data_IF_090033339545
#
_entry.id   IF_090033339545
#
_cell.length_a   1.000
_cell.length_b   1.000
_cell.length_c   1.000
_cell.angle_alpha   90.00
_cell.angle_beta   90.00
_cell.angle_gamma   90.00
#
_symmetry.space_group_name_H-M   'P 1'
#
loop_
_entity.id
_entity.type
_entity.pdbx_description
1 polymer ?
#
# COMPACT_ATOMS: atom_id res chain seq x y z
N UNK A 1 -7.78 4.45 2.39
CA UNK A 1 -6.55 3.99 1.87
C UNK A 1 -5.41 3.61 2.63
N UNK A 2 -4.71 5.01 2.65
CA UNK A 2 -3.11 4.82 3.20
C UNK A 2 -3.04 3.63 4.48
N UNK A 3 -3.90 3.85 5.44
CA UNK A 3 -3.25 2.95 6.65
C UNK A 3 -4.14 1.56 6.31
N UNK A 4 -4.99 1.06 5.73
CA UNK A 4 -5.16 -0.25 4.76
C UNK A 4 -4.12 -0.62 4.31
N UNK A 5 -3.18 0.04 3.55
CA UNK A 5 -1.99 -0.37 2.42
C UNK A 5 -0.84 -0.71 3.55
N UNK A 6 -0.96 -0.34 4.54
CA UNK A 6 0.21 -0.37 5.72
C UNK A 6 -0.61 -1.68 6.47
N UNK A 7 -1.60 -1.67 6.65
CA UNK A 7 -2.60 -2.68 7.60
C UNK A 7 -2.16 -4.74 6.80
N UNK A 8 -2.45 -4.26 5.45
CA UNK A 8 -2.07 -5.38 4.22
C UNK A 8 -0.52 -5.50 4.21
N UNK A 9 -0.11 -4.97 3.63
CA UNK A 9 1.54 -4.79 3.82
C UNK A 9 1.90 -5.93 5.04
N UNK A 10 1.92 -5.02 6.09
CA UNK A 10 2.14 -6.30 7.36
C UNK A 10 1.83 -7.19 7.61
N UNK A 11 0.02 -7.39 7.27
CA UNK A 11 -0.35 -8.69 6.83
C UNK A 11 0.63 -10.00 6.24
N UNK A 12 1.33 -9.35 5.09
CA UNK A 12 1.71 -9.97 3.79
C UNK A 12 3.13 -10.13 4.48
N UNK A 13 3.33 -9.49 5.62
CA UNK A 13 5.35 -9.77 5.99
C UNK A 13 4.68 -11.21 7.45
N UNK A 14 3.79 -10.75 7.45
CA UNK A 14 3.67 -11.87 8.97
C UNK A 14 3.34 -13.01 8.49
N UNK A 15 2.60 -12.74 7.18
CA UNK A 15 2.41 -14.38 6.69
C UNK A 15 3.47 -15.20 5.64
N UNK A 16 4.67 -14.28 5.12
CA UNK A 16 5.88 -14.72 4.70
C UNK A 16 6.94 -15.32 5.88
N UNK A 17 6.50 -14.54 7.11
CA UNK A 17 7.18 -15.67 8.13
C UNK A 17 7.07 -16.64 8.92
N UNK A 18 5.15 -16.76 8.77
CA UNK A 18 4.95 -18.00 8.90
C UNK A 18 5.55 -19.51 8.29
N UNK A 19 5.60 -18.83 6.52
CA UNK A 19 5.53 -19.43 5.63
C UNK A 19 6.97 -20.09 5.40
N UNK A 20 7.96 -19.02 5.97
CA UNK A 20 9.39 -19.13 6.46
C UNK A 20 9.44 -20.23 7.37
N UNK A 21 9.14 -20.30 8.38
CA UNK A 21 9.46 -20.73 9.41
C UNK A 21 8.65 -22.41 9.13
N UNK A 22 7.93 -22.66 8.42
CA UNK A 22 7.03 -24.00 7.95
C UNK A 22 8.18 -24.67 6.90
N UNK A 23 8.63 -23.56 6.28
CA UNK A 23 9.73 -24.39 4.91
C UNK A 23 11.06 -24.64 5.43
N UNK A 24 11.52 -23.59 6.34
CA UNK A 24 12.79 -24.22 7.19
C UNK A 24 12.49 -25.37 8.04
N UNK A 25 11.70 -25.46 8.81
CA UNK A 25 11.00 -26.69 9.77
C UNK A 25 11.34 -28.07 8.80
N UNK A 26 10.95 -28.11 7.45
CA UNK A 26 10.41 -29.09 6.71
C UNK A 26 11.94 -29.49 5.66
N UNK A 27 12.43 -28.75 5.66
CA UNK A 27 14.01 -28.54 4.90
C UNK A 27 14.97 -29.22 6.07
N UNK A 28 14.58 -29.16 7.48
CA UNK A 28 15.35 -29.60 8.43
C UNK A 28 15.17 -30.66 8.50
N UNK A 29 13.94 -31.41 8.80
CA UNK A 29 13.58 -32.58 9.43
C UNK A 29 14.00 -33.26 7.80
N UNK A 30 13.63 -33.22 6.70
CA UNK A 30 14.21 -33.77 5.77
C UNK A 30 15.77 -34.29 5.59
N UNK A 31 16.74 -33.12 6.36
CA UNK A 31 17.89 -33.51 6.07
C UNK A 31 18.59 -34.23 7.01
N UNK A 32 18.34 -33.58 8.26
CA UNK A 32 18.80 -34.18 9.78
C UNK A 32 18.55 -34.91 10.58
N UNK A 33 17.13 -35.73 9.96
CA UNK A 33 16.25 -36.76 10.56
C UNK A 33 16.48 -37.67 9.69
N UNK A 34 16.59 -39.03 10.41
CA UNK A 34 16.68 -40.52 9.67
C UNK A 34 15.36 -40.45 9.22
N UNK A 35 15.07 -41.12 8.21
CA UNK A 35 14.28 -41.95 7.76
C UNK A 35 14.37 -43.25 6.72
N UNK A 36 14.36 -44.40 7.32
CA UNK A 36 14.39 -45.74 5.98
C UNK A 36 16.04 -45.57 6.09
N UNK A 37 16.65 -45.24 7.00
CA UNK A 37 18.77 -45.71 6.92
C UNK A 37 18.72 -46.69 6.81
N UNK A 38 18.26 -47.99 7.76
CA UNK A 38 18.30 -49.49 8.10
C UNK A 38 17.26 -49.97 6.81
N UNK A 39 16.24 -49.39 5.83
CA UNK A 39 15.60 -50.50 5.23
C UNK A 39 16.47 -50.65 4.38
N UNK A 40 16.44 -51.29 3.26
CA UNK A 40 16.96 -52.06 2.31
C UNK A 40 16.28 -52.24 0.97
N UNK A 41 16.61 -52.07 -0.10
CA UNK A 41 16.49 -52.14 -1.51
C UNK A 41 15.53 -50.98 -1.72
N UNK A 42 14.06 -52.01 -1.91
CA UNK A 42 13.15 -50.86 -2.74
C UNK A 42 12.67 -50.35 -1.52
N UNK A 43 12.30 -50.45 -0.45
CA UNK A 43 12.05 -49.72 0.55
C UNK A 43 12.26 -48.46 0.89
N UNK A 44 14.16 -48.55 1.26
CA UNK A 44 14.75 -47.83 1.40
C UNK A 44 14.45 -46.77 0.18
N UNK A 45 14.80 -46.98 -0.71
CA UNK A 45 14.34 -46.02 -1.90
C UNK A 45 13.51 -45.49 -2.11
N UNK A 46 12.54 -45.98 -1.66
CA UNK A 46 11.00 -45.30 -1.67
C UNK A 46 11.13 -44.10 -0.64
N UNK A 47 11.72 -44.52 1.05
CA UNK A 47 11.97 -43.53 1.84
C UNK A 47 12.28 -42.61 1.57
N UNK A 48 13.37 -42.87 0.89
CA UNK A 48 14.51 -41.54 0.12
C UNK A 48 13.72 -40.65 -0.64
N UNK A 49 13.01 -41.18 -1.11
CA UNK A 49 12.39 -40.18 -2.24
C UNK A 49 11.39 -39.61 -1.65
N UNK A 50 10.58 -40.08 -0.39
CA UNK A 50 9.75 -39.40 0.50
C UNK A 50 10.49 -38.11 0.86
N UNK A 51 11.93 -38.56 1.78
CA UNK A 51 12.28 -37.58 2.21
C UNK A 51 12.73 -36.46 1.16
N UNK A 52 13.06 -36.95 -0.42
CA UNK A 52 13.32 -35.60 -1.10
C UNK A 52 12.60 -34.68 -1.38
N UNK A 53 11.06 -35.56 -1.35
CA UNK A 53 9.81 -34.55 -1.66
C UNK A 53 9.73 -33.95 -0.70
N UNK A 54 9.64 -34.31 0.49
CA UNK A 54 9.32 -33.29 1.59
C UNK A 54 10.26 -32.12 1.70
N UNK A 55 11.61 -32.66 1.36
CA UNK A 55 12.56 -31.14 1.14
C UNK A 55 12.21 -29.82 0.29
N UNK A 56 11.89 -30.77 -0.85
CA UNK A 56 11.06 -30.31 -2.07
C UNK A 56 9.59 -29.29 -1.86
N UNK A 57 9.07 -29.74 -0.98
CA UNK A 57 7.80 -28.86 -0.35
C UNK A 57 8.34 -27.98 0.38
N UNK A 58 9.10 -28.32 1.83
CA UNK A 58 9.97 -26.99 2.07
C UNK A 58 10.07 -26.05 1.28
N UNK A 59 11.27 -26.29 0.06
CA UNK A 59 11.77 -25.01 -0.43
C UNK A 59 10.45 -24.32 -1.09
N UNK A 60 9.51 -25.10 -1.91
CA UNK A 60 8.10 -24.11 -2.32
C UNK A 60 7.69 -23.46 -1.27
N UNK A 61 7.38 -23.92 0.01
CA UNK A 61 6.89 -22.73 1.25
C UNK A 61 8.23 -21.69 1.14
N UNK A 62 9.31 -22.10 1.27
CA UNK A 62 10.48 -21.04 1.20
C UNK A 62 10.69 -19.75 0.47
N UNK A 63 10.01 -20.43 -1.23
CA UNK A 63 9.85 -19.32 -2.15
C UNK A 63 8.76 -18.64 -2.13
N UNK A 64 7.65 -18.67 -1.54
CA UNK A 64 6.56 -18.39 -1.57
C UNK A 64 6.55 -17.41 -0.31
N UNK A 65 7.34 -17.27 0.83
CA UNK A 65 7.50 -16.72 1.70
C UNK A 65 8.44 -15.43 1.07
N UNK A 66 9.33 -15.54 -0.40
CA UNK A 66 9.92 -14.55 -0.90
C UNK A 66 8.96 -13.75 -1.29
N UNK A 67 8.44 -14.46 -2.18
CA UNK A 67 7.48 -13.68 -2.92
C UNK A 67 6.55 -13.00 -2.14
N UNK A 68 6.07 -13.19 -1.13
CA UNK A 68 5.13 -12.69 -0.01
C UNK A 68 5.91 -11.35 0.62
N UNK A 69 7.10 -11.32 0.47
CA UNK A 69 7.98 -10.32 1.08
C UNK A 69 7.81 -9.21 -0.13
N UNK A 70 8.51 -10.04 -1.07
CA UNK A 70 8.13 -8.51 -2.51
C UNK A 70 6.77 -8.10 -2.71
N UNK A 71 6.02 -8.76 -2.64
CA UNK A 71 4.36 -7.99 -2.62
C UNK A 71 4.10 -7.07 -1.71
N UNK A 72 4.57 -7.29 -0.04
CA UNK A 72 4.79 -6.39 1.27
C UNK A 72 5.86 -5.05 0.36
N UNK A 73 6.73 -5.48 -0.45
CA UNK A 73 7.61 -4.42 -0.35
C UNK A 73 6.53 -2.93 -1.85
N UNK A 74 6.31 -4.01 -2.66
CA UNK A 74 5.31 -3.07 -3.87
C UNK A 74 4.15 -2.32 -3.52
N UNK A 75 3.85 -2.91 -2.23
CA UNK A 75 2.40 -2.28 -1.34
C UNK A 75 3.59 -0.96 -0.66
N UNK A 76 4.34 -0.87 -0.31
CA UNK A 76 4.53 -0.25 0.66
C UNK A 76 5.63 1.31 -0.61
N UNK A 77 5.78 0.79 -1.41
CA UNK A 77 6.47 1.60 -2.15
C UNK A 77 5.15 2.34 -3.28
N UNK A 78 4.27 1.70 -3.46
CA UNK A 78 2.68 2.23 -4.30
C UNK A 78 2.10 2.90 -2.73
N UNK A 79 2.53 2.74 -1.53
CA UNK A 79 1.64 3.70 -0.63
C UNK A 79 2.30 5.09 -0.45
N UNK A 80 4.16 4.94 -0.38
CA UNK A 80 4.53 6.38 -0.48
C UNK A 80 4.86 7.10 -1.72
N UNK A 81 4.73 6.06 -2.76
CA UNK A 81 4.24 6.97 -4.10
C UNK A 81 2.65 8.17 -4.03
N UNK A 82 1.74 7.18 -3.53
CA UNK A 82 0.10 7.63 -3.50
C UNK A 82 0.98 9.01 -2.35
N UNK A 83 1.19 8.62 -1.27
CA UNK A 83 1.45 9.58 -0.28
C UNK A 83 2.17 11.19 -0.64
N UNK A 84 3.24 11.03 -1.58
CA UNK A 84 3.94 12.23 -2.23
C UNK A 84 3.39 12.87 -3.20
N UNK A 85 2.12 12.28 -4.02
CA UNK A 85 1.02 12.54 -5.04
C UNK A 85 -0.09 13.73 -4.43
N UNK A 86 -0.28 12.87 -3.28
CA UNK A 86 -1.16 13.68 -1.94
C UNK A 86 -0.57 14.92 -2.09
N UNK A 87 0.13 14.95 -1.40
CA UNK A 87 0.98 16.08 -0.49
C UNK A 87 1.28 17.23 -1.96
N UNK A 88 1.04 17.11 -3.39
CA UNK A 88 1.50 17.55 -4.03
C UNK A 88 0.22 18.69 -3.82
N UNK A 89 -0.91 17.98 -4.53
CA UNK A 89 -1.93 18.52 -4.72
C UNK A 89 -2.74 19.43 -3.77
N UNK A 90 -2.37 18.47 -2.21
CA UNK A 90 -2.73 19.73 -1.00
C UNK A 90 -1.69 20.60 -0.60
N UNK A 91 -0.33 20.71 -1.17
CA UNK A 91 0.20 22.32 -0.69
C UNK A 91 -0.67 23.32 -2.08
N UNK A 92 -0.60 22.38 -3.37
CA UNK A 92 -1.15 23.57 -4.58
C UNK A 92 -2.84 24.32 -4.10
N UNK A 93 -3.37 23.44 -3.25
CA UNK A 93 -5.13 23.53 -2.41
C UNK A 93 -4.21 24.70 -1.45
N UNK A 94 -3.64 24.48 -0.83
CA UNK A 94 -3.41 25.61 0.25
C UNK A 94 -3.07 26.72 0.10
N UNK A 95 -1.88 27.08 -1.27
CA UNK A 95 -1.35 27.99 -1.48
C UNK A 95 -2.70 29.18 -2.14
N UNK A 96 -3.90 28.15 -2.91
CA UNK A 96 -5.14 28.83 -3.72
C UNK A 96 -5.91 29.43 -2.56
N UNK A 97 -6.53 28.29 -1.85
CA UNK A 97 -7.14 28.81 -0.46
C UNK A 97 -6.98 29.82 0.35
N UNK A 98 -4.80 29.82 0.53
CA UNK A 98 -4.35 31.34 1.48
C UNK A 98 -5.30 32.52 0.30
N UNK A 99 -4.12 32.13 -0.75
CA UNK A 99 -4.46 33.66 -2.04
C UNK A 99 -5.86 33.96 -1.99
N UNK A 100 -7.16 32.84 -2.15
CA UNK A 100 -8.26 33.88 -1.74
C UNK A 100 -8.91 34.31 -0.86
N UNK A 101 -8.26 33.47 0.13
CA UNK A 101 -9.00 34.28 1.79
C UNK A 101 -8.11 35.37 1.89
N UNK A 102 -6.65 35.41 1.15
CA UNK A 102 -6.39 37.02 1.34
C UNK A 102 -7.25 37.98 0.61
N UNK A 103 -7.56 37.66 -0.85
CA UNK A 103 -7.93 38.80 -2.06
C UNK A 103 -9.66 39.07 -1.17
N UNK A 104 -10.16 38.44 -0.62
CA UNK A 104 -11.45 38.43 0.04
C UNK A 104 -11.75 39.61 1.52
N UNK A 105 -10.77 39.50 1.74
CA UNK A 105 -10.08 40.51 2.46
C UNK A 105 -10.21 41.87 2.30
N UNK A 106 -8.96 41.86 1.22
CA UNK A 106 -9.21 42.87 0.71
C UNK A 106 -10.16 43.72 -0.06
N UNK A 107 -10.85 42.86 -0.51
CA UNK A 107 -12.19 43.40 -1.35
C UNK A 107 -13.06 43.35 -0.49
N UNK A 108 -13.43 43.35 0.72
CA UNK A 108 -13.97 43.57 2.13
C UNK A 108 -13.75 44.97 2.54
N UNK A 109 -12.10 45.02 2.46
CA UNK A 109 -11.89 46.33 3.29
C UNK A 109 -12.10 47.78 2.27
N UNK A 110 -12.07 47.32 0.96
CA UNK A 110 -12.04 47.96 -0.26
C UNK A 110 -13.76 48.11 -0.30
N UNK A 111 -14.98 47.09 -0.21
CA UNK A 111 -16.22 47.81 -0.02
C UNK A 111 -16.29 48.93 0.98
N UNK A 112 -15.66 48.46 2.17
CA UNK A 112 -16.24 49.08 3.87
C UNK A 112 -15.63 50.62 3.45
N UNK A 113 -14.66 50.96 2.66
CA UNK A 113 -13.67 52.09 2.37
C UNK A 113 -14.81 53.07 1.34
N UNK A 114 -15.31 52.27 0.17
CA UNK A 114 -16.43 52.76 -0.85
C UNK A 114 -17.63 52.99 -0.30
N UNK A 115 -17.88 52.54 0.56
CA UNK A 115 -19.39 52.43 1.30
C UNK A 115 -18.97 53.96 1.87
N UNK A 116 -17.42 54.11 3.03
CA UNK A 116 -17.89 55.17 3.26
C UNK A 116 -17.37 56.51 2.70
N UNK A 117 -16.49 56.66 2.01
CA UNK A 117 -16.62 57.79 0.81
C UNK A 117 -18.04 58.32 0.32
N UNK A 118 -19.17 56.89 -0.38
CA UNK A 118 -20.33 57.50 -0.51
C UNK A 118 -21.12 58.09 0.61
N UNK A 119 -20.97 58.13 2.00
CA UNK A 119 -21.52 58.63 3.06
C UNK A 119 -20.84 60.34 3.46
N UNK A 120 -19.41 59.90 3.01
CA UNK A 120 -19.00 61.75 3.31
C UNK A 120 -18.86 62.55 2.07
N UNK A 121 -19.35 62.06 0.66
CA UNK A 121 -19.85 62.77 -0.66
C UNK A 121 -21.07 63.53 -0.05
N UNK A 122 -22.49 62.18 0.35
CA UNK A 122 -23.64 62.95 0.84
C UNK A 122 -23.86 63.86 1.75
N UNK A 123 -22.83 63.60 2.55
CA UNK A 123 -22.58 64.86 3.80
C UNK A 123 -22.50 66.08 3.54
N UNK A 124 -20.92 66.09 2.23
CA UNK A 124 -20.69 67.32 2.08
C UNK A 124 -21.76 67.83 0.78
N UNK A 125 -22.48 67.60 0.07
CA UNK A 125 -23.73 67.54 -0.76
C UNK A 125 -24.81 68.44 0.23
N UNK A 126 -25.08 67.71 1.17
CA UNK A 126 -25.96 68.58 2.16
C UNK A 126 -25.76 69.40 2.81
N UNK A 127 -23.92 69.57 3.22
CA UNK A 127 -23.48 70.95 3.76
C UNK A 127 -23.61 71.84 2.77
N UNK A 128 -23.16 71.70 1.63
CA UNK A 128 -23.08 73.17 0.38
C UNK A 128 -24.85 72.92 0.39
N UNK A 129 -25.62 72.53 0.20
CA UNK A 129 -27.03 72.63 -0.17
C UNK A 129 -27.79 73.34 1.10
N UNK A 130 -27.17 72.98 2.79
CA UNK A 130 -27.99 73.59 3.54
C UNK A 130 -27.10 75.12 3.94
N UNK A 131 -25.99 75.14 3.22
CA UNK A 131 -25.32 76.93 3.02
C UNK A 131 -25.74 77.37 2.78
N UNK A 132 -26.61 76.94 1.44
CA UNK A 132 -26.60 78.18 0.18
C UNK A 132 -27.38 79.66 1.18
N UNK A 133 -26.94 80.58 0.49
CA UNK A 133 -27.01 82.15 0.60
C UNK A 133 -26.97 82.29 2.50
N UNK A 134 -26.71 81.39 2.87
CA UNK A 134 -26.15 81.57 4.62
C UNK A 134 -24.88 81.56 5.14
N UNK A 135 -23.81 81.53 4.15
CA UNK A 135 -22.62 81.58 4.53
C UNK A 135 -21.45 83.10 3.62
N UNK A 136 -20.70 83.19 4.04
CA UNK A 136 -19.68 84.09 3.37
C UNK A 136 -19.17 83.40 2.28
N UNK A 137 -19.03 84.15 0.89
CA UNK A 137 -18.83 83.71 -0.47
C UNK A 137 -17.24 82.48 -0.33
N UNK A 138 -16.26 83.09 1.04
CA UNK A 138 -15.35 82.72 0.98
C UNK A 138 -15.35 80.75 1.55
N UNK A 139 -16.47 80.83 2.96
CA UNK A 139 -16.93 79.46 3.11
C UNK A 139 -17.48 79.14 2.34
N UNK A 140 -18.39 79.14 1.44
CA UNK A 140 -19.40 78.91 0.39
C UNK A 140 -18.49 77.62 -0.74
N UNK A 141 -16.90 78.60 -0.81
CA UNK A 141 -15.61 77.97 -1.50
C UNK A 141 -15.36 77.05 -1.14
N UNK A 142 -14.73 77.26 0.12
CA UNK A 142 -14.46 76.00 0.66
C UNK A 142 -15.39 74.53 0.68
N UNK A 143 -16.58 74.94 0.66
CA UNK A 143 -17.52 73.98 0.92
C UNK A 143 -17.54 73.44 -0.25
N UNK A 144 -17.09 73.85 -1.34
CA UNK A 144 -17.48 73.53 -2.88
C UNK A 144 -16.05 72.51 -2.97
N UNK A 145 -15.08 72.67 -2.39
CA UNK A 145 -14.01 72.41 -2.61
C UNK A 145 -13.49 71.16 -1.65
N UNK A 146 -14.16 70.81 -0.74
CA UNK A 146 -14.60 69.89 0.22
C UNK A 146 -15.06 68.79 -0.36
N UNK A 147 -16.44 69.27 -1.32
CA UNK A 147 -17.63 68.41 -1.98
C UNK A 147 -17.15 68.06 -3.38
N UNK A 148 -15.72 68.71 -3.88
CA UNK A 148 -14.89 68.48 -5.38
C UNK A 148 -14.09 67.23 -4.39
N UNK A 149 -13.34 67.34 -3.80
CA UNK A 149 -12.32 66.16 -2.96
C UNK A 149 -13.14 64.89 -2.69
N UNK A 150 -14.25 65.27 -2.13
CA UNK A 150 -15.10 63.86 -1.76
C UNK A 150 -15.54 63.03 -2.95
N UNK A 151 -15.96 63.72 -4.18
CA UNK A 151 -16.53 63.45 -5.56
C UNK A 151 -14.74 62.90 -5.91
N UNK A 152 -13.61 62.82 -6.15
CA UNK A 152 -12.57 62.58 -6.24
C UNK A 152 -12.26 61.75 -5.69
N UNK A 153 -12.00 61.22 -3.91
CA UNK A 153 -12.15 60.75 -3.30
C UNK A 153 -12.94 59.16 -3.59
N UNK A 154 -14.61 59.48 -3.59
CA UNK A 154 -15.12 58.78 -3.96
C UNK A 154 -15.05 57.63 -5.30
N UNK A 155 -15.05 58.35 -6.65
CA UNK A 155 -14.36 58.01 -7.61
C UNK A 155 -12.82 57.14 -7.60
N UNK A 156 -12.10 56.93 -6.82
CA UNK A 156 -10.90 56.76 -6.40
C UNK A 156 -11.18 55.01 -5.67
N UNK A 157 -12.08 54.78 -4.64
CA UNK A 157 -12.61 54.06 -4.26
C UNK A 157 -13.21 53.30 -4.69
N UNK A 158 -13.93 53.78 -5.47
CA UNK A 158 -14.84 52.82 -6.49
C UNK A 158 -14.01 52.12 -7.53
N UNK A 159 -13.27 52.73 -7.97
CA UNK A 159 -12.09 52.04 -8.56
C UNK A 159 -11.43 51.20 -8.44
N UNK A 160 -10.96 51.25 -7.17
CA UNK A 160 -10.33 50.68 -5.98
C UNK A 160 -11.58 48.95 -6.01
N UNK A 161 -12.78 49.48 -5.40
CA UNK A 161 -13.54 48.45 -5.32
C UNK A 161 -13.68 47.32 -6.52
N UNK A 162 -13.80 48.29 -7.78
CA UNK A 162 -14.16 47.58 -8.90
C UNK A 162 -13.25 46.28 -9.31
N UNK A 163 -11.75 46.99 -8.90
CA UNK A 163 -10.64 46.42 -9.60
C UNK A 163 -10.44 45.11 -8.22
N UNK A 164 -10.86 45.09 -7.20
CA UNK A 164 -10.90 44.10 -5.99
C UNK A 164 -12.03 43.51 -6.43
N UNK A 165 -12.72 43.29 -7.04
CA UNK A 165 -13.97 42.54 -6.98
C UNK A 165 -13.74 41.75 -8.35
N UNK A 166 -13.13 42.24 -9.23
CA UNK A 166 -12.75 41.82 -10.43
C UNK A 166 -11.43 40.70 -10.46
N UNK A 167 -10.36 41.27 -9.82
CA UNK A 167 -9.80 40.21 -9.44
C UNK A 167 -9.94 39.36 -8.62
N UNK A 168 -10.99 39.57 -7.16
CA UNK A 168 -11.63 38.04 -6.31
C UNK A 168 -12.54 36.97 -7.21
N UNK A 169 -12.81 37.85 -8.26
CA UNK A 169 -13.68 36.53 -9.21
C UNK A 169 -12.59 35.75 -9.46
N UNK A 170 -11.73 36.34 -10.72
CA UNK A 170 -10.48 35.57 -11.26
C UNK A 170 -9.79 34.12 -10.43
N UNK A 171 -9.60 34.75 -9.04
CA UNK A 171 -9.28 34.13 -8.42
C UNK A 171 -10.47 33.03 -7.82
N UNK A 172 -11.22 33.18 -7.99
CA UNK A 172 -12.53 32.11 -7.62
C UNK A 172 -12.52 31.27 -8.45
N UNK A 173 -12.53 31.85 -9.77
CA UNK A 173 -12.32 31.01 -11.08
C UNK A 173 -11.35 29.88 -10.93
N UNK A 174 -10.19 30.55 -10.93
CA UNK A 174 -9.25 29.51 -10.79
C UNK A 174 -9.28 28.54 -9.51
N UNK A 175 -9.60 28.97 -8.23
CA UNK A 175 -9.53 28.09 -7.62
C UNK A 175 -10.50 26.88 -7.64
N UNK A 176 -11.84 27.58 -8.27
CA UNK A 176 -12.79 26.38 -8.53
C UNK A 176 -12.38 25.43 -9.47
N UNK A 177 -11.60 25.56 -10.74
CA UNK A 177 -10.96 24.61 -11.72
C UNK A 177 -9.86 24.23 -10.72
N UNK A 178 -8.85 24.09 -10.31
CA UNK A 178 -8.18 23.95 -9.32
C UNK A 178 -8.63 22.39 -8.31
N UNK A 179 -10.00 22.86 -7.63
CA UNK A 179 -10.31 22.04 -6.75
C UNK A 179 -11.12 21.31 -7.60
N UNK A 180 -11.57 21.13 -8.84
CA UNK A 180 -12.34 20.31 -9.93
C UNK A 180 -11.09 18.96 -10.53
N UNK A 181 -9.77 19.91 -10.59
CA UNK A 181 -8.55 19.10 -10.77
C UNK A 181 -8.09 18.04 -9.39
N UNK A 182 -7.79 18.70 -8.61
CA UNK A 182 -8.20 18.03 -7.08
C UNK A 182 -8.88 16.68 -6.82
N UNK A 183 -10.13 17.34 -7.25
CA UNK A 183 -11.15 16.15 -6.78
C UNK A 183 -11.05 14.64 -7.96
N UNK A 184 -10.75 15.26 -9.24
CA UNK A 184 -10.60 14.25 -10.37
C UNK A 184 -9.61 13.33 -9.95
N UNK A 185 -8.09 14.18 -9.72
CA UNK A 185 -7.15 14.09 -8.71
C UNK A 185 -7.47 12.44 -8.02
N UNK A 186 -7.98 12.92 -6.90
CA UNK A 186 -8.16 12.23 -5.71
C UNK A 186 -8.89 10.77 -6.05
N UNK A 187 -10.10 11.16 -6.65
CA UNK A 187 -11.23 10.39 -7.47
C UNK A 187 -9.79 9.11 -7.93
N UNK A 188 -9.00 9.17 -8.86
CA UNK A 188 -7.95 8.15 -9.30
C UNK A 188 -7.34 7.65 -8.63
N UNK A 189 -6.81 8.41 -8.17
CA UNK A 189 -5.88 7.59 -6.63
C UNK A 189 -6.43 6.45 -6.27
N UNK A 190 -8.08 6.76 -5.98
CA UNK A 190 -8.84 5.83 -5.07
C UNK A 190 -9.49 4.90 -6.34
N UNK A 191 -9.38 5.14 -7.32
CA UNK A 191 -9.69 3.81 -8.34
C UNK A 191 -8.26 3.13 -8.65
N UNK A 192 -7.35 3.36 -9.14
CA UNK A 192 -5.78 3.07 -8.61
C UNK A 192 -5.84 1.95 -7.26
N UNK A 193 -6.09 2.66 -5.99
CA UNK A 193 -6.00 1.91 -5.23
C UNK A 193 -6.82 0.40 -4.79
N UNK A 194 -7.94 0.81 -5.61
CA UNK A 194 -8.86 -0.48 -5.47
C UNK A 194 -8.21 -1.21 -6.32
N UNK A 195 -7.74 -0.66 -7.30
CA UNK A 195 -7.40 -2.19 -8.34
C UNK A 195 -6.03 -2.46 -7.90
N UNK A 196 -5.43 -1.64 -7.48
CA UNK A 196 -3.68 -2.45 -6.82
C UNK A 196 -4.29 -3.54 -5.77
N UNK A 197 -5.12 -3.08 -5.20
CA UNK A 197 -5.82 -4.52 -3.88
C UNK A 197 -6.13 -5.56 -4.08
N UNK A 198 -6.73 -5.05 -5.32
CA UNK A 198 -7.69 -6.39 -6.13
C UNK A 198 -6.67 -6.99 -7.00
N UNK A 199 -5.73 -7.15 -7.58
CA UNK A 199 -4.42 -7.52 -8.40
C UNK A 199 -3.55 -7.89 -7.30
N UNK A 200 -3.49 -7.10 -6.29
CA UNK A 200 -2.24 -7.92 -5.23
C UNK A 200 -3.05 -9.18 -4.19
N UNK A 201 -4.35 -8.94 -4.11
CA UNK A 201 -4.60 -9.83 -3.92
C UNK A 201 -5.18 -11.53 -5.27
N UNK A 202 -5.60 -11.10 -5.94
CA UNK A 202 -5.51 -12.00 -6.98
C UNK A 202 -4.29 -12.97 -7.53
N UNK A 203 -3.53 -12.18 -7.53
CA UNK A 203 -1.64 -12.32 -7.42
C UNK A 203 -1.60 -13.37 -6.13
N UNK A 204 -1.34 -13.06 -5.37
CA UNK A 204 -1.09 -14.19 -3.74
C UNK A 204 -2.20 -14.96 -3.87
N UNK A 205 -2.93 -15.40 -4.29
CA UNK A 205 -4.45 -16.07 -4.43
C UNK A 205 -4.17 -17.27 -5.75
N UNK A 206 -3.88 -16.96 -6.25
CA UNK A 206 -2.95 -17.53 -7.54
C UNK A 206 -1.20 -18.44 -6.98
N UNK A 207 -0.56 -17.53 -6.58
CA UNK A 207 0.27 -18.02 -5.67
C UNK A 207 0.38 -19.17 -4.72
N UNK A 208 -0.88 -19.24 -4.26
CA UNK A 208 -1.32 -20.46 -3.22
C UNK A 208 -1.45 -20.81 -3.84
N UNK A 209 -2.55 -21.22 -4.98
CA UNK A 209 -3.12 -22.23 -5.53
C UNK A 209 -2.34 -22.64 -6.59
N UNK A 210 -0.75 -22.65 -7.03
CA UNK A 210 -0.10 -22.46 -7.63
C UNK A 210 0.20 -23.55 -6.98
N UNK A 211 1.42 -23.27 -5.50
CA UNK A 211 1.54 -24.09 -4.56
C UNK A 211 0.80 -25.35 -4.38
N UNK A 212 -0.35 -25.37 -4.22
CA UNK A 212 -1.23 -26.33 -3.94
C UNK A 212 -0.93 -27.92 -5.12
N UNK A 213 -0.80 -27.24 -6.29
CA UNK A 213 -0.55 -28.11 -7.05
C UNK A 213 0.93 -28.45 -7.11
N UNK A 214 1.63 -27.93 -7.16
CA UNK A 214 3.00 -28.60 -6.96
C UNK A 214 2.97 -29.24 -6.02
N UNK A 215 2.25 -28.78 -4.33
CA UNK A 215 2.73 -30.01 -3.38
C UNK A 215 1.88 -31.25 -3.65
N UNK A 216 0.74 -31.16 -4.17
CA UNK A 216 -0.04 -32.50 -5.24
C UNK A 216 1.06 -33.40 -6.24
N UNK A 217 1.87 -32.40 -7.05
CA UNK A 217 2.84 -33.62 -7.46
C UNK A 217 3.94 -33.95 -7.11
N UNK A 218 4.55 -32.94 -5.91
CA UNK A 218 5.34 -33.82 -5.43
C UNK A 218 4.54 -35.22 -4.23
N UNK A 219 3.57 -35.67 -3.95
CA UNK A 219 3.04 -36.22 -3.52
C UNK A 219 2.68 -37.78 -4.62
N UNK A 220 2.02 -37.07 -5.54
CA UNK A 220 2.19 -38.33 -6.91
C UNK A 220 3.78 -38.86 -6.79
N UNK A 221 4.69 -38.45 -6.39
CA UNK A 221 5.76 -39.22 -7.01
C UNK A 221 6.25 -39.80 -5.31
N UNK A 222 5.70 -39.39 -4.72
CA UNK A 222 6.23 -40.57 -3.64
C UNK A 222 5.56 -41.96 -3.69
N UNK A 223 3.69 -41.14 -3.95
CA UNK A 223 2.81 -42.74 -4.53
C UNK A 223 4.12 -43.84 -5.42
N UNK A 224 4.32 -43.10 -6.65
CA UNK A 224 5.27 -43.98 -7.64
C UNK A 224 5.94 -44.73 -7.04
N UNK A 225 7.05 -43.55 -6.41
CA UNK A 225 7.91 -44.72 -5.64
C UNK A 225 7.65 -45.79 -4.73
N UNK A 226 6.60 -46.05 -3.98
CA UNK A 226 5.97 -46.77 -3.13
C UNK A 226 5.40 -47.65 -4.26
N UNK A 227 4.80 -48.08 -5.27
CA UNK A 227 4.52 -48.88 -6.09
C UNK A 227 5.25 -49.81 -6.66
N UNK A 228 6.71 -49.26 -6.49
CA UNK A 228 7.37 -50.02 -6.79
C UNK A 228 7.90 -50.58 -6.18
N UNK A 229 7.99 -50.71 -4.87
CA UNK A 229 8.34 -51.56 -3.29
C UNK A 229 8.00 -53.34 -3.59
N UNK A 230 9.07 -54.03 -3.27
CA UNK A 230 8.96 -55.46 -3.68
C UNK A 230 9.04 -56.18 -2.30
N UNK A 231 8.32 -56.62 -1.72
CA UNK A 231 8.56 -57.17 -0.59
C UNK A 231 9.77 -58.37 -0.87
N UNK A 232 9.33 -59.04 -2.01
CA UNK A 232 9.96 -60.44 -2.04
C UNK A 232 11.55 -60.11 -2.43
N UNK A 233 11.85 -59.07 -3.11
CA UNK A 233 13.04 -58.52 -3.56
C UNK A 233 13.87 -57.73 -2.11
N UNK A 234 13.01 -57.37 -1.29
CA UNK A 234 13.59 -56.77 -0.45
C UNK A 234 13.76 -57.63 0.98
N UNK A 235 13.27 -58.89 1.18
CA UNK A 235 13.57 -60.45 1.81
C UNK A 235 14.43 -60.78 1.35
N UNK A 236 14.61 -60.98 -0.05
CA UNK A 236 15.66 -61.88 -0.83
C UNK A 236 16.89 -60.72 -0.36
N UNK A 237 17.24 -59.69 -0.29
CA UNK A 237 18.12 -58.77 -0.16
C UNK A 237 18.70 -59.08 0.90
N UNK A 238 17.34 -59.00 2.29
CA UNK A 238 18.08 -58.80 3.35
C UNK A 238 18.68 -60.21 3.66
N UNK A 239 18.14 -61.43 3.30
CA UNK A 239 18.89 -62.62 3.73
C UNK A 239 20.04 -62.93 3.19
N UNK A 240 19.70 -62.18 1.81
CA UNK A 240 21.51 -62.48 0.85
C UNK A 240 22.56 -61.89 1.79
N UNK A 241 22.00 -60.55 2.51
CA UNK A 241 23.51 -59.49 3.35
C UNK A 241 22.98 -60.32 4.41
N UNK A 242 22.42 -61.15 4.99
CA UNK A 242 22.18 -61.11 6.38
C UNK A 242 22.74 -62.65 6.43
N UNK A 243 22.57 -63.77 6.00
CA UNK A 243 22.65 -65.04 6.28
C UNK A 243 24.02 -65.35 6.88
N UNK A 244 23.86 -66.10 8.00
CA UNK A 244 25.19 -66.96 8.78
C UNK A 244 25.58 -68.20 8.23
N UNK A 245 24.76 -68.59 7.63
CA UNK A 245 25.18 -70.05 7.15
C UNK A 245 23.90 -71.19 6.47
N UNK A 246 23.88 -71.65 5.34
CA UNK A 246 23.24 -72.76 4.81
C UNK A 246 22.80 -74.06 5.82
N UNK A 247 23.48 -74.09 6.46
CA UNK A 247 23.21 -75.80 7.28
C UNK A 247 23.22 -74.89 8.70
N UNK A 248 22.05 -76.44 9.42
CA UNK A 248 22.07 -76.39 10.33
C UNK A 248 23.55 -76.87 11.45
N UNK A 249 23.51 -76.21 12.88
CA UNK A 249 24.15 -77.17 13.83
C UNK A 249 24.31 -78.46 13.24
N UNK A 250 25.22 -78.93 13.65
CA UNK A 250 25.66 -80.24 13.49
C UNK A 250 24.93 -80.92 14.50
N UNK A 251 24.38 -82.30 14.82
CA UNK A 251 24.18 -82.91 15.99
C UNK A 251 25.01 -83.28 16.47
N UNK A 252 25.57 -82.85 17.80
CA UNK A 252 26.87 -83.16 18.24
C UNK A 252 26.34 -85.23 18.86
N UNK A 253 27.72 -86.30 18.10
CA UNK A 253 27.65 -87.03 17.94
C UNK A 253 28.36 -87.23 19.84
N UNK A 254 27.24 -87.95 20.61
CA UNK A 254 27.43 -88.15 21.78
C UNK A 254 28.81 -88.75 22.09
N UNK A 255 29.89 -88.50 22.40
CA UNK A 255 31.43 -89.10 22.81
C UNK A 255 31.12 -90.58 23.27
N UNK A 256 30.14 -91.46 23.28
CA UNK A 256 30.23 -92.46 24.19
C UNK A 256 30.99 -93.60 23.22
N UNK A 257 32.83 -92.93 23.15
CA UNK A 257 33.59 -94.67 22.73
C UNK A 257 34.78 -94.02 23.63
N UNK A 258 34.45 -94.34 24.92
CA UNK A 258 35.26 -94.77 26.31
C UNK A 258 36.33 -96.16 25.43
N UNK A 259 37.71 -95.81 25.02
CA UNK A 259 38.42 -97.62 25.44
C UNK A 259 39.85 -97.25 24.72
N UNK A 260 40.70 -97.14 25.15
CA UNK A 260 41.61 -98.02 25.92
C UNK A 260 42.70 -97.19 26.42
#
# INVERSE_FOLDING_TARGET
>A
GRKNCKEFEDFLRERASVEERYGKELINLSRKKPCGQTELNTLRRALEVFKQRVETIGQVHMQLAQNLREEAKKMEDFRDKQKLHRKKIELIMDAIHKNRNLQYKKTLDAKRLYEQRCRDKDEAEQAVHRSTNLVTPKQQEKLFVKLAQAKSALEDSDRMYQNNVNALEKIREEWQNEHIKACEFFESQECERINYFRNAMWLHVNQLSEGCVKNDDNYEEIRKALEQCSIGNDIECFVHIRKTGSLPPGKEMDGSHIHP
#
